data_IF_429643608107
#
_entry.id   IF_429643608107
#
_cell.length_a   1.000
_cell.length_b   1.000
_cell.length_c   1.000
_cell.angle_alpha   90.00
_cell.angle_beta   90.00
_cell.angle_gamma   90.00
#
_symmetry.space_group_name_H-M   'P 1'
#
loop_
_entity.id
_entity.type
_entity.pdbx_description
1 polymer ?
#
# COMPACT_ATOMS: atom_id res chain seq x y z
N UNK A 1 7.08 15.84 16.91
CA UNK A 1 7.65 15.88 18.62
C UNK A 1 8.22 14.42 18.78
N UNK A 2 9.44 14.19 19.28
CA UNK A 2 10.06 13.21 20.14
C UNK A 2 9.07 12.20 20.79
N UNK A 3 9.15 11.13 21.07
CA UNK A 3 8.27 10.38 22.73
C UNK A 3 9.20 10.39 23.34
N UNK A 4 8.65 11.01 24.45
CA UNK A 4 9.61 10.86 25.49
C UNK A 4 10.02 9.12 25.73
N UNK A 5 11.51 9.41 26.13
CA UNK A 5 11.95 8.01 26.53
C UNK A 5 11.73 7.43 27.65
N UNK A 6 11.11 7.94 28.79
CA UNK A 6 10.23 7.44 29.93
C UNK A 6 8.97 6.51 29.31
N UNK A 7 8.07 7.07 28.12
CA UNK A 7 7.16 6.65 27.31
C UNK A 7 7.69 5.90 26.45
N UNK A 8 8.58 5.97 25.87
CA UNK A 8 9.04 4.52 25.22
C UNK A 8 8.93 3.36 26.01
N UNK A 9 10.24 3.26 27.34
CA UNK A 9 10.56 2.00 28.06
C UNK A 9 8.89 1.89 28.61
N UNK A 10 7.62 2.40 28.59
CA UNK A 10 6.96 1.83 28.96
C UNK A 10 6.06 1.09 28.00
N UNK A 11 6.16 1.17 27.13
CA UNK A 11 5.89 0.79 25.43
C UNK A 11 5.86 -1.14 25.54
N UNK A 12 4.69 -2.01 25.81
CA UNK A 12 4.90 -3.06 25.63
C UNK A 12 4.61 -4.29 24.14
N UNK A 13 4.07 -3.43 23.39
CA UNK A 13 4.21 -3.87 22.11
C UNK A 13 3.86 -2.26 21.48
N UNK A 14 4.43 -2.97 20.00
CA UNK A 14 4.16 -2.15 18.82
C UNK A 14 3.84 -3.31 17.41
N UNK A 15 2.55 -2.58 17.07
CA UNK A 15 2.36 -3.37 15.81
C UNK A 15 2.62 -1.93 14.54
N UNK A 16 3.08 -2.66 13.67
CA UNK A 16 3.65 -2.47 12.88
C UNK A 16 2.92 -2.82 11.43
N UNK A 17 2.32 -1.85 10.28
CA UNK A 17 1.81 -1.97 9.09
C UNK A 17 2.92 -2.60 8.41
N UNK A 18 2.52 -3.46 7.41
CA UNK A 18 3.59 -3.71 5.91
C UNK A 18 4.00 -3.48 5.08
N UNK A 19 2.58 -2.53 4.76
CA UNK A 19 2.90 -2.26 3.21
C UNK A 19 3.27 -0.87 3.17
N UNK A 20 4.51 -0.55 2.59
CA UNK A 20 4.37 0.97 2.86
C UNK A 20 5.68 1.28 4.30
N UNK A 21 5.18 0.49 5.08
CA UNK A 21 6.00 0.93 6.53
C UNK A 21 7.18 -0.70 6.24
N UNK A 22 7.19 -1.29 6.52
CA UNK A 22 8.31 -2.40 6.57
C UNK A 22 8.90 -2.50 5.39
N UNK A 23 7.62 -3.13 4.30
CA UNK A 23 8.27 -3.45 3.01
C UNK A 23 7.51 -1.76 1.89
N UNK A 24 8.22 -1.89 0.86
CA UNK A 24 8.32 -0.77 -0.26
C UNK A 24 7.58 -1.66 -1.19
N UNK A 25 6.42 -1.82 -0.94
CA UNK A 25 5.72 -2.68 -1.93
C UNK A 25 4.86 -2.07 -2.87
N UNK A 26 5.06 -0.61 -3.38
CA UNK A 26 4.32 0.01 -4.05
C UNK A 26 4.48 -0.28 -5.34
N UNK A 27 5.85 -0.41 -5.84
CA UNK A 27 6.19 -0.63 -7.29
C UNK A 27 5.33 -2.53 -7.74
N UNK A 28 5.48 -3.09 -6.98
CA UNK A 28 5.38 -4.44 -6.97
C UNK A 28 3.73 -4.28 -6.87
N UNK A 29 2.68 -3.80 -6.30
CA UNK A 29 1.57 -3.68 -6.37
C UNK A 29 1.23 -2.97 -7.71
N UNK A 30 2.01 -1.84 -8.01
CA UNK A 30 1.75 -1.30 -9.24
C UNK A 30 1.51 -1.96 -10.33
N UNK A 31 2.56 -2.32 -10.15
CA UNK A 31 3.29 -3.79 -11.49
C UNK A 31 2.15 -4.67 -11.95
N UNK A 32 1.54 -5.82 -10.92
CA UNK A 32 0.67 -6.37 -10.36
C UNK A 32 -0.61 -5.67 -11.08
N UNK A 33 -1.22 -4.73 -10.47
CA UNK A 33 -2.44 -4.27 -11.01
C UNK A 33 -2.59 -3.89 -12.69
N UNK A 34 -1.09 -3.49 -13.07
CA UNK A 34 -1.29 -3.02 -14.22
C UNK A 34 -1.29 -4.35 -15.42
N UNK A 35 -0.36 -5.36 -14.54
CA UNK A 35 -1.10 -6.72 -15.80
C UNK A 35 -2.20 -7.20 -15.61
N UNK A 36 -2.86 -7.12 -14.68
CA UNK A 36 -4.58 -7.53 -14.64
C UNK A 36 -5.58 -6.10 -15.67
N UNK A 37 -5.19 -5.36 -15.53
CA UNK A 37 -5.43 -4.45 -16.80
C UNK A 37 -5.42 -4.40 -17.76
N UNK A 38 -4.39 -4.74 -18.53
CA UNK A 38 -3.50 -5.20 -19.63
C UNK A 38 -4.69 -6.80 -20.05
N UNK A 39 -5.00 -7.41 -19.13
CA UNK A 39 -5.22 -8.60 -19.00
C UNK A 39 -6.63 -8.81 -19.53
N UNK A 40 -7.32 -7.42 -19.56
CA UNK A 40 -8.56 -7.20 -19.42
C UNK A 40 -8.67 -6.29 -20.77
N UNK A 41 -7.95 -5.80 -21.57
CA UNK A 41 -8.22 -4.56 -22.09
C UNK A 41 -8.19 -3.80 -21.73
N UNK A 42 -7.57 -3.20 -20.66
CA UNK A 42 -7.43 -1.75 -20.10
C UNK A 42 -5.95 -0.87 -20.72
N UNK A 43 -5.82 -0.05 -20.44
CA UNK A 43 -4.58 0.97 -20.32
C UNK A 43 -4.01 0.39 -18.97
N UNK A 44 -2.56 0.98 -18.74
CA UNK A 44 -1.98 0.88 -17.70
C UNK A 44 -2.09 2.41 -16.88
N UNK A 45 -2.23 2.12 -15.35
CA UNK A 45 -2.29 3.64 -14.65
C UNK A 45 -1.02 3.76 -14.30
N UNK A 46 -0.86 5.35 -13.81
CA UNK A 46 0.42 5.58 -13.46
C UNK A 46 0.63 4.59 -11.87
N UNK A 47 2.01 4.45 -11.70
CA UNK A 47 2.15 3.79 -10.39
C UNK A 47 1.92 4.33 -9.22
N UNK A 48 2.07 6.03 -9.43
CA UNK A 48 1.59 6.60 -7.89
C UNK A 48 0.50 6.31 -7.98
N UNK A 49 -0.76 6.38 -8.92
CA UNK A 49 -2.33 6.34 -8.64
C UNK A 49 -2.67 5.38 -8.00
N UNK A 50 -2.39 4.40 -8.31
CA UNK A 50 -1.94 2.60 -8.21
C UNK A 50 -2.10 2.84 -6.13
N UNK A 51 -0.87 3.36 -6.27
CA UNK A 51 0.17 3.19 -4.83
C UNK A 51 -1.12 4.77 -3.85
N UNK A 52 -1.97 5.56 -4.26
CA UNK A 52 -2.94 5.93 -3.44
C UNK A 52 -3.68 5.28 -3.01
N UNK A 53 -4.02 3.50 -3.42
CA UNK A 53 -5.46 3.01 -3.51
C UNK A 53 -5.19 2.12 -2.24
N UNK A 54 -3.31 1.94 -1.80
CA UNK A 54 -2.94 0.87 -1.05
C UNK A 54 -3.30 1.02 0.43
N UNK A 55 -3.35 0.38 1.29
CA UNK A 55 -3.59 0.16 2.53
C UNK A 55 -5.28 0.37 3.22
N UNK A 56 -6.34 0.09 2.11
CA UNK A 56 -7.40 -0.06 2.02
C UNK A 56 -8.54 -1.31 1.53
N UNK A 57 -7.20 -2.46 1.71
CA UNK A 57 -7.95 -3.75 1.40
C UNK A 57 -7.95 -4.11 0.07
N UNK A 58 -7.61 -5.42 -0.27
CA UNK A 58 -7.47 -5.46 -1.72
C UNK A 58 -8.44 -5.55 -2.73
N UNK A 59 -9.76 -5.65 -1.90
CA UNK A 59 -10.65 -5.56 -3.07
C UNK A 59 -11.43 -3.66 -3.70
N UNK A 60 -10.59 -2.99 -2.54
CA UNK A 60 -10.94 -1.30 -2.99
C UNK A 60 -9.72 -1.26 -4.10
N UNK A 61 -8.63 -1.96 -3.58
CA UNK A 61 -7.68 -1.48 -4.42
C UNK A 61 -7.70 -2.09 -6.16
N UNK A 62 -8.36 -3.27 -6.26
CA UNK A 62 -8.84 -3.86 -7.59
C UNK A 62 -10.24 -2.92 -8.08
N UNK A 63 -11.28 -2.46 -7.55
CA UNK A 63 -12.40 -1.62 -7.68
C UNK A 63 -12.01 -0.44 -8.28
N UNK A 64 -11.26 0.12 -7.42
CA UNK A 64 -10.75 1.76 -8.08
C UNK A 64 -9.89 1.67 -9.12
N UNK A 65 -8.66 0.47 -8.92
CA UNK A 65 -8.12 0.20 -10.71
C UNK A 65 -8.92 -0.61 -11.53
N UNK A 66 -10.41 -0.86 -11.69
CA UNK A 66 -10.65 -1.22 -12.72
C UNK A 66 -11.79 -0.58 -13.27
N UNK A 67 -12.14 0.83 -12.54
CA UNK A 67 -13.58 1.55 -12.67
C UNK A 67 -14.60 0.93 -12.24
#
# INVERSE_FOLDING_TARGET
MPIPRETLAAIELLIFDLDGTLVDSKTDLALSVNAVRELMGLGPLPHELIASYVGQGVTNLIRRALG
#
